data_IF_280710007782
#
_entry.id   IF_280710007782
#
_cell.length_a   1.000
_cell.length_b   1.000
_cell.length_c   1.000
_cell.angle_alpha   90.00
_cell.angle_beta   90.00
_cell.angle_gamma   90.00
#
_symmetry.space_group_name_H-M   'P 1'
#
loop_
_entity.id
_entity.type
_entity.pdbx_description
1 polymer ?
#
# COMPACT_ATOMS: atom_id res chain seq x y z
N UNK A 1 -17.42 9.78 17.85
CA UNK A 1 -16.60 9.96 16.67
C UNK A 1 -16.03 8.31 16.64
N UNK A 2 -16.52 7.88 15.75
CA UNK A 2 -16.66 6.13 15.78
C UNK A 2 -15.48 5.54 15.37
N UNK A 3 -15.17 4.59 15.76
CA UNK A 3 -13.68 4.07 16.37
C UNK A 3 -13.42 3.29 15.14
N UNK A 4 -12.84 3.37 13.61
CA UNK A 4 -12.58 2.52 12.42
C UNK A 4 -12.13 1.45 12.76
N UNK A 5 -11.59 1.56 14.20
CA UNK A 5 -10.86 -0.30 14.22
C UNK A 5 -11.75 -1.58 14.35
N UNK A 6 -13.19 -0.88 14.66
CA UNK A 6 -13.78 -1.70 14.75
C UNK A 6 -15.40 -2.23 13.58
N UNK A 7 -15.07 -1.73 12.39
CA UNK A 7 -15.69 -2.02 11.27
C UNK A 7 -14.35 -2.60 10.37
N UNK A 8 -13.08 -2.60 10.35
CA UNK A 8 -12.52 -3.78 9.82
C UNK A 8 -12.95 -5.29 10.58
N UNK A 9 -13.52 -6.03 9.43
CA UNK A 9 -13.65 -7.40 9.56
C UNK A 9 -12.14 -7.37 9.88
N UNK A 10 -11.93 -8.64 11.04
CA UNK A 10 -10.46 -9.47 11.16
C UNK A 10 -10.22 -9.77 9.98
N UNK A 11 -9.50 -9.67 8.87
CA UNK A 11 -9.22 -10.48 7.41
C UNK A 11 -8.74 -11.51 8.02
N UNK A 12 -9.61 -12.90 8.16
CA UNK A 12 -8.74 -13.76 8.67
C UNK A 12 -8.32 -14.16 7.18
N UNK A 13 -6.70 -14.61 7.43
CA UNK A 13 -6.46 -14.94 6.23
C UNK A 13 -6.28 -16.40 5.82
N UNK A 14 -6.94 -16.93 6.36
CA UNK A 14 -7.74 -18.91 6.29
C UNK A 14 -8.54 -18.42 4.66
N UNK A 15 -8.64 -17.50 4.11
CA UNK A 15 -9.67 -17.50 3.04
C UNK A 15 -9.16 -17.20 1.96
N UNK A 16 -8.25 -17.80 1.18
CA UNK A 16 -7.44 -17.46 0.39
C UNK A 16 -7.05 -16.17 -0.17
N UNK A 17 -6.27 -15.55 -0.02
CA UNK A 17 -6.56 -14.25 -0.17
C UNK A 17 -6.67 -13.61 -1.76
N UNK A 18 -7.80 -13.13 -1.93
CA UNK A 18 -8.35 -12.39 -3.29
C UNK A 18 -7.35 -11.63 -3.75
N UNK A 19 -6.33 -11.03 -3.26
CA UNK A 19 -5.11 -9.75 -3.46
C UNK A 19 -3.54 -10.53 -3.56
N UNK A 20 -3.01 -10.66 -4.44
CA UNK A 20 -1.64 -11.20 -4.35
C UNK A 20 -0.52 -10.18 -3.55
N UNK A 21 -0.78 -9.18 -3.41
CA UNK A 21 -0.23 -8.41 -2.26
C UNK A 21 -0.73 -7.82 -0.95
N UNK A 22 -0.65 -7.40 0.32
CA UNK A 22 -1.37 -6.70 1.05
C UNK A 22 -1.59 -5.37 1.12
N UNK A 23 -0.81 -4.83 -0.23
CA UNK A 23 -1.03 -3.63 -0.70
C UNK A 23 -2.41 -3.34 -1.04
N UNK A 24 -2.40 -3.90 -2.21
CA UNK A 24 -3.86 -3.93 -2.89
C UNK A 24 -4.95 -4.27 -2.35
N UNK A 25 -5.57 -5.05 -1.34
CA UNK A 25 -6.21 -4.68 -0.28
C UNK A 25 -6.70 -3.63 0.35
N UNK A 26 -5.22 -2.80 0.69
CA UNK A 26 -5.19 -1.62 1.04
C UNK A 26 -5.47 -0.32 0.14
N UNK A 27 -4.86 -0.66 -1.06
CA UNK A 27 -5.41 0.68 -1.64
C UNK A 27 -6.88 0.48 -2.51
N UNK A 28 -7.59 -0.71 -2.72
CA UNK A 28 -8.88 -0.67 -2.49
C UNK A 28 -9.79 -0.50 -1.40
N UNK A 29 -9.82 -0.65 0.03
CA UNK A 29 -10.12 -0.12 1.08
C UNK A 29 -10.04 0.98 0.96
N UNK A 30 -9.26 2.10 0.45
CA UNK A 30 -9.11 3.28 0.63
C UNK A 30 -10.19 3.88 0.01
N UNK A 31 -10.00 3.58 -1.29
CA UNK A 31 -10.73 3.86 -2.30
C UNK A 31 -12.31 3.75 -2.42
N UNK A 32 -12.60 2.65 -1.77
CA UNK A 32 -14.05 2.61 -1.29
C UNK A 32 -14.42 3.66 0.29
N UNK A 33 -13.72 3.70 1.29
CA UNK A 33 -13.90 4.59 2.17
C UNK A 33 -13.67 6.05 2.30
N UNK A 34 -13.21 6.66 0.97
CA UNK A 34 -13.12 7.89 0.58
C UNK A 34 -14.11 7.77 0.20
N UNK A 35 -14.58 6.87 -0.84
CA UNK A 35 -15.83 7.01 -2.03
C UNK A 35 -16.79 7.17 -0.91
N UNK A 36 -17.25 5.82 0.32
CA UNK A 36 -18.21 6.41 1.29
C UNK A 36 -18.32 7.76 2.14
N UNK A 37 -17.36 8.14 2.42
CA UNK A 37 -17.28 9.46 3.15
C UNK A 37 -17.48 10.50 2.09
N UNK A 38 -18.32 10.46 0.72
CA UNK A 38 -18.76 11.13 -0.33
C UNK A 38 -17.16 12.51 -0.74
N UNK A 39 -16.14 12.05 -0.41
CA UNK A 39 -14.88 12.81 -1.34
C UNK A 39 -14.88 12.60 -2.64
N UNK A 40 -15.45 11.62 -3.42
CA UNK A 40 -15.50 11.69 -4.41
C UNK A 40 -16.92 10.29 -4.60
N UNK A 41 -17.53 10.04 -5.51
CA UNK A 41 -18.36 8.98 -6.11
C UNK A 41 -17.20 7.82 -7.00
N UNK A 42 -17.77 6.26 -7.00
CA UNK A 42 -17.39 5.69 -7.18
C UNK A 42 -16.90 5.94 -8.80
N UNK A 43 -17.96 6.42 -9.93
CA UNK A 43 -17.73 6.84 -11.46
C UNK A 43 -16.78 7.42 -11.51
N UNK A 44 -16.56 9.01 -10.63
CA UNK A 44 -15.26 9.40 -10.85
C UNK A 44 -14.10 9.13 -10.36
N UNK A 45 -13.85 7.96 -9.86
CA UNK A 45 -12.95 7.11 -9.64
C UNK A 45 -12.71 6.19 -11.11
N UNK A 46 -13.81 5.41 -11.19
CA UNK A 46 -13.79 4.86 -12.52
C UNK A 46 -12.90 5.66 -13.75
N UNK A 47 -13.28 6.91 -13.89
CA UNK A 47 -13.50 7.56 -14.97
C UNK A 47 -11.73 7.89 -14.92
N UNK A 48 -11.31 8.24 -13.53
CA UNK A 48 -9.30 8.24 -13.46
C UNK A 48 -8.95 7.15 -13.33
N UNK A 49 -9.59 6.04 -12.91
CA UNK A 49 -8.54 4.51 -13.67
C UNK A 49 -8.49 4.72 -14.97
N UNK A 50 -9.94 4.34 -15.90
CA UNK A 50 -9.80 4.23 -17.11
C UNK A 50 -8.42 5.37 -18.01
N UNK A 51 -8.47 7.02 -17.25
CA UNK A 51 -7.33 7.53 -18.22
C UNK A 51 -6.28 6.75 -17.33
N UNK A 52 -6.11 6.24 -16.30
CA UNK A 52 -4.42 5.93 -15.86
C UNK A 52 -3.96 4.91 -16.13
N UNK A 53 -5.20 4.21 -16.95
CA UNK A 53 -4.88 2.70 -17.83
C UNK A 53 -4.34 3.01 -18.89
N UNK A 54 -5.33 4.04 -19.80
CA UNK A 54 -5.47 4.10 -21.06
C UNK A 54 -4.36 5.23 -21.19
N UNK A 55 -3.33 5.72 -20.17
CA UNK A 55 -1.68 6.46 -20.13
C UNK A 55 -1.07 5.56 -20.32
N UNK A 56 -0.94 4.61 -19.83
CA UNK A 56 0.18 3.41 -19.57
C UNK A 56 0.00 2.51 -20.77
N UNK A 57 -1.30 2.15 -21.09
CA UNK A 57 -1.60 1.42 -22.32
C UNK A 57 -0.70 1.52 -23.36
N UNK A 58 -0.91 3.15 -23.61
CA UNK A 58 -0.29 3.88 -24.43
C UNK A 58 1.65 3.77 -24.58
N UNK A 59 1.86 3.30 -23.43
CA UNK A 59 3.59 3.35 -23.27
C UNK A 59 3.86 1.50 -23.41
N UNK A 60 3.07 0.92 -22.71
CA UNK A 60 3.03 -0.71 -22.76
C UNK A 60 1.72 -1.34 -22.29
N UNK A 61 1.96 -2.90 -23.10
CA UNK A 61 0.39 -3.46 -21.71
C UNK A 61 0.77 -3.38 -20.41
N UNK A 62 -0.49 -3.95 -19.61
CA UNK A 62 -0.50 -3.71 -18.21
C UNK A 62 -0.09 -5.72 -18.27
N UNK A 63 0.88 -5.78 -17.58
CA UNK A 63 1.50 -6.99 -17.37
C UNK A 63 0.99 -7.77 -16.22
N UNK A 64 0.64 -7.65 -15.20
CA UNK A 64 0.14 -8.37 -14.01
C UNK A 64 -0.88 -7.45 -13.51
N UNK A 65 -1.31 -7.72 -12.03
CA UNK A 65 -1.92 -7.19 -11.46
C UNK A 65 -1.36 -6.11 -10.39
N UNK A 66 0.17 -6.03 -10.16
CA UNK A 66 0.52 -5.10 -9.64
C UNK A 66 0.90 -4.30 -10.61
N UNK A 67 0.70 -4.22 -11.66
CA UNK A 67 0.81 -3.13 -12.58
C UNK A 67 -0.44 -2.33 -12.85
N UNK A 68 -1.96 -3.17 -12.66
CA UNK A 68 -2.92 -3.18 -12.34
C UNK A 68 -2.93 -1.50 -11.07
N UNK A 69 -2.79 -2.83 -10.24
CA UNK A 69 -3.40 -1.79 -8.81
C UNK A 69 -2.54 -0.53 -8.52
N UNK A 70 -1.07 -0.37 -8.96
CA UNK A 70 -0.19 0.83 -9.17
C UNK A 70 -0.94 1.66 -9.54
N UNK A 71 -1.75 0.72 -11.51
CA UNK A 71 -2.87 2.34 -11.90
C UNK A 71 -3.81 2.80 -10.79
N UNK A 72 -3.90 2.08 -10.18
CA UNK A 72 -5.31 2.15 -9.39
C UNK A 72 -4.85 3.34 -8.12
N UNK A 73 -3.95 3.13 -7.61
CA UNK A 73 -3.00 4.29 -6.86
C UNK A 73 -2.25 5.26 -7.63
N UNK A 74 -2.41 5.53 -8.59
CA UNK A 74 -1.90 6.45 -9.30
C UNK A 74 -3.54 7.36 -9.69
N UNK A 75 -4.40 6.78 -10.25
CA UNK A 75 -5.94 6.86 -10.61
C UNK A 75 -6.69 7.60 -9.15
N UNK A 76 -6.11 6.76 -8.00
CA UNK A 76 -6.91 7.42 -6.74
C UNK A 76 -5.93 8.94 -6.57
N UNK A 77 -4.82 8.58 -6.78
CA UNK A 77 -3.91 10.00 -6.23
C UNK A 77 -4.30 11.27 -6.94
N UNK A 78 -4.61 10.83 -8.39
CA UNK A 78 -4.44 11.84 -9.62
C UNK A 78 -6.21 12.72 -8.94
N UNK A 79 -7.06 11.79 -8.61
CA UNK A 79 -8.40 12.16 -8.33
C UNK A 79 -8.21 13.24 -6.93
N UNK A 80 -7.75 12.70 -6.03
CA UNK A 80 -7.90 13.47 -4.60
C UNK A 80 -6.86 14.96 -4.64
N UNK A 81 -5.81 15.15 -6.06
CA UNK A 81 -5.01 16.28 -6.01
C UNK A 81 -5.98 17.32 -6.93
N UNK A 82 -6.69 16.49 -8.08
CA UNK A 82 -7.62 17.61 -8.78
C UNK A 82 -8.95 18.18 -7.91
N UNK A 83 -8.86 17.58 -6.74
CA UNK A 83 -9.93 17.55 -5.87
C UNK A 83 -9.58 18.44 -4.58
N UNK A 84 -8.30 18.55 -4.77
CA UNK A 84 -7.33 19.60 -3.69
C UNK A 84 -7.44 19.25 -2.37
N UNK A 85 -7.38 17.54 -2.18
CA UNK A 85 -7.47 16.68 -1.03
C UNK A 85 -6.35 16.13 -0.69
N UNK A 86 -5.19 15.98 -1.93
CA UNK A 86 -3.71 15.78 -1.59
C UNK A 86 -2.88 16.88 -2.24
N UNK A 87 -2.21 17.24 -1.27
CA UNK A 87 -0.80 18.23 -1.51
C UNK A 87 0.48 17.40 -1.74
N UNK A 88 0.84 17.89 -2.73
CA UNK A 88 2.40 16.62 -3.04
C UNK A 88 3.34 17.21 -2.35
N UNK A 89 3.54 18.61 -1.55
CA UNK A 89 4.53 18.52 -0.44
C UNK A 89 4.48 17.76 0.83
N UNK A 90 3.43 17.12 0.79
CA UNK A 90 2.86 16.75 2.12
C UNK A 90 3.13 14.85 2.15
N UNK A 91 2.90 14.39 0.91
CA UNK A 91 2.96 13.22 0.46
C UNK A 91 4.50 12.71 0.21
N UNK A 92 5.60 13.85 -0.84
CA UNK A 92 6.76 13.83 -0.55
C UNK A 92 7.08 13.51 1.26
N UNK A 93 6.71 14.31 1.95
CA UNK A 93 7.19 14.37 3.00
C UNK A 93 6.76 12.89 3.65
N UNK A 94 5.28 12.80 3.72
CA UNK A 94 5.04 11.49 4.64
C UNK A 94 6.26 10.12 4.15
N UNK A 95 6.47 10.25 2.85
CA UNK A 95 6.94 9.12 2.10
C UNK A 95 8.38 9.18 2.42
N UNK A 96 8.81 10.25 2.67
CA UNK A 96 10.70 10.17 3.17
C UNK A 96 10.43 9.89 4.42
N UNK A 97 9.74 10.13 5.10
CA UNK A 97 9.55 9.58 6.51
C UNK A 97 9.30 8.71 6.83
N UNK A 98 8.49 7.56 5.80
CA UNK A 98 8.14 6.30 6.60
C UNK A 98 9.59 5.36 5.82
N UNK A 99 10.29 6.24 4.70
CA UNK A 99 11.73 5.26 4.06
C UNK A 99 12.77 5.72 5.25
N UNK A 100 12.73 6.66 5.88
CA UNK A 100 13.30 6.69 7.35
C UNK A 100 12.98 6.19 8.49
N UNK A 101 11.67 5.95 8.61
CA UNK A 101 11.23 5.06 9.77
C UNK A 101 11.69 3.34 9.41
N UNK A 102 11.04 3.12 7.86
CA UNK A 102 11.38 1.42 7.69
C UNK A 102 12.79 1.48 7.78
N UNK A 103 14.16 2.20 7.03
CA UNK A 103 15.00 1.82 7.70
C UNK A 103 15.57 1.90 8.68
N UNK A 104 15.28 2.85 9.80
CA UNK A 104 15.56 2.31 10.87
C UNK A 104 14.92 1.13 11.34
N UNK A 105 14.20 0.80 11.17
CA UNK A 105 13.91 -0.81 11.42
C UNK A 105 13.97 -1.75 10.97
N UNK A 106 14.81 -1.81 9.98
CA UNK A 106 15.80 -2.68 9.29
C UNK A 106 16.67 -2.56 9.35
N UNK A 107 17.51 -1.72 9.86
CA UNK A 107 18.39 -1.43 11.02
C UNK A 107 18.61 -1.97 12.44
N UNK A 108 17.55 -2.13 12.98
CA UNK A 108 17.34 -2.75 14.22
C UNK A 108 16.88 -4.16 14.92
N UNK A 109 16.43 -4.72 13.52
CA UNK A 109 16.15 -6.14 13.15
C UNK A 109 18.04 -6.68 12.68
N UNK A 110 18.24 -6.03 11.89
CA UNK A 110 19.78 -5.99 11.99
C UNK A 110 20.76 -6.40 13.11
N UNK A 111 20.81 -5.31 13.88
CA UNK A 111 21.55 -5.22 15.02
C UNK A 111 21.02 -6.44 16.60
N UNK A 112 19.65 -6.64 16.41
CA UNK A 112 19.33 -7.87 17.29
C UNK A 112 19.34 -9.17 16.65
N UNK A 113 19.75 -9.47 15.66
CA UNK A 113 20.65 -10.99 15.26
C UNK A 113 22.03 -10.69 15.02
N UNK A 114 22.40 -10.18 15.95
CA UNK A 114 24.09 -10.05 16.78
C UNK A 114 23.98 -10.47 18.83
N UNK A 115 24.57 -11.66 18.75
CA UNK A 115 24.96 -11.44 20.18
C UNK A 115 25.80 -10.63 20.40
N UNK A 116 26.02 -10.85 22.13
CA UNK A 116 27.14 -9.68 22.84
C UNK A 116 28.14 -9.59 22.39
N UNK A 117 28.95 -10.48 21.24
CA UNK A 117 30.06 -10.88 20.88
C UNK A 117 30.14 -9.88 18.99
N UNK A 118 29.44 -9.99 18.64
CA UNK A 118 28.51 -8.89 17.15
C UNK A 118 28.43 -10.51 16.55
N UNK A 119 28.55 -11.55 16.26
CA UNK A 119 28.19 -12.39 15.67
C UNK A 119 27.18 -13.27 15.22
N UNK A 120 26.76 -13.55 14.08
CA UNK A 120 25.68 -14.17 13.62
C UNK A 120 25.47 -15.64 14.90
N UNK A 121 23.79 -15.25 15.25
CA UNK A 121 23.41 -16.50 16.09
C UNK A 121 22.67 -17.25 14.87
N UNK A 122 23.71 -18.52 14.57
CA UNK A 122 23.17 -19.27 13.79
C UNK A 122 22.98 -20.59 14.85
N UNK A 123 21.76 -21.07 15.04
CA UNK A 123 21.40 -22.42 15.68
C UNK A 123 22.24 -23.29 14.60
N UNK A 124 22.71 -24.73 14.98
CA UNK A 124 22.55 -25.82 14.64
C UNK A 124 21.51 -26.38 14.05
N UNK A 125 21.19 -26.71 13.22
CA UNK A 125 20.41 -27.57 12.31
C UNK A 125 20.76 -28.66 12.57
N UNK A 126 20.25 -29.46 13.57
CA UNK A 126 20.77 -31.29 14.27
C UNK A 126 19.35 -31.61 13.37
N UNK A 127 19.95 -31.99 12.61
CA UNK A 127 19.66 -33.14 11.32
C UNK A 127 19.23 -34.70 12.55
N UNK A 128 18.22 -35.26 13.04
CA UNK A 128 18.04 -36.68 13.23
C UNK A 128 17.37 -37.59 12.14
#
# INVERSE_FOLDING_TARGET
MSDFRALLPTVDAASGSSFAEPWMARAFALTLALSERGLFNLKDFQAALIEAVGRHEKAGCIADETDYYTRWVEALSALLRARGLLDEAGVAELEARILVEAAARREHQHLAARDEEGRLRIAPVAVA
#
